data_IF_808115910059
#
_entry.id   IF_808115910059
#
_cell.length_a   1.000
_cell.length_b   1.000
_cell.length_c   1.000
_cell.angle_alpha   90.00
_cell.angle_beta   90.00
_cell.angle_gamma   90.00
#
_symmetry.space_group_name_H-M   'P 1'
#
loop_
_entity.id
_entity.type
_entity.pdbx_description
1 polymer ?
#
# COMPACT_ATOMS: atom_id res chain seq x y z
N UNK A 1 9.52 0.89 15.37
CA UNK A 1 8.00 0.52 16.10
C UNK A 1 7.90 -0.61 15.71
N UNK A 2 7.48 -1.95 16.04
CA UNK A 2 6.90 -3.24 15.79
C UNK A 2 5.26 -3.00 15.61
N UNK A 3 5.36 -3.61 14.20
CA UNK A 3 3.54 -3.98 13.78
C UNK A 3 2.72 -4.80 14.63
N UNK A 4 1.66 -4.53 14.87
CA UNK A 4 0.82 -5.46 16.10
C UNK A 4 -0.19 -6.32 14.98
N UNK A 5 -0.17 -7.65 15.22
CA UNK A 5 -1.42 -8.69 14.51
C UNK A 5 -2.44 -7.91 13.93
N UNK A 6 -2.61 -7.99 13.08
CA UNK A 6 -4.15 -7.54 12.22
C UNK A 6 -5.74 -8.16 12.66
N UNK A 7 -6.48 -7.61 13.41
CA UNK A 7 -7.80 -7.93 13.53
C UNK A 7 -8.89 -7.36 12.42
N UNK A 8 -9.94 -7.91 12.73
CA UNK A 8 -10.65 -7.69 12.11
C UNK A 8 -11.85 -5.90 11.76
N UNK A 9 -11.05 -5.85 10.32
CA UNK A 9 -11.42 -4.34 9.55
C UNK A 9 -12.37 -4.76 8.42
N UNK A 10 -12.86 -5.85 8.36
CA UNK A 10 -14.09 -5.65 8.09
C UNK A 10 -15.89 -4.62 8.57
N UNK A 11 -15.69 -5.08 9.77
CA UNK A 11 -16.82 -4.57 10.50
C UNK A 11 -16.10 -3.55 11.98
N UNK A 12 -14.96 -3.76 11.80
CA UNK A 12 -14.94 -2.45 13.18
C UNK A 12 -13.78 -1.79 12.40
N UNK A 13 -14.34 -0.38 11.75
CA UNK A 13 -13.25 -0.13 10.93
C UNK A 13 -13.99 1.76 10.96
N UNK A 14 -13.02 2.31 10.46
CA UNK A 14 -13.49 4.15 10.72
C UNK A 14 -14.63 4.45 9.89
N UNK A 15 -14.54 3.94 8.80
CA UNK A 15 -15.59 3.99 7.62
C UNK A 15 -16.93 3.39 8.11
N UNK A 16 -16.82 2.24 8.76
CA UNK A 16 -18.09 1.52 9.46
C UNK A 16 -18.79 2.15 10.35
N UNK A 17 -17.65 2.71 11.07
CA UNK A 17 -18.63 3.48 12.65
C UNK A 17 -18.49 4.55 12.71
N UNK A 18 -18.40 5.61 11.59
CA UNK A 18 -18.93 7.15 11.50
C UNK A 18 -19.41 7.09 10.69
N UNK A 19 -20.52 8.23 11.52
CA UNK A 19 -21.59 8.45 10.04
C UNK A 19 -20.89 10.16 9.47
N UNK A 20 -20.11 9.77 8.49
CA UNK A 20 -19.65 10.98 7.76
C UNK A 20 -20.66 12.19 7.05
N UNK A 21 -22.04 11.66 6.69
CA UNK A 21 -23.15 12.46 6.13
C UNK A 21 -23.30 13.80 6.69
N UNK A 22 -22.88 14.83 5.93
CA UNK A 22 -22.71 16.44 6.36
C UNK A 22 -21.57 16.76 6.92
N UNK A 23 -20.68 15.91 6.73
CA UNK A 23 -19.36 16.73 6.81
C UNK A 23 -18.62 16.75 5.78
N UNK A 24 -18.03 17.70 5.63
CA UNK A 24 -17.62 18.53 4.09
C UNK A 24 -16.20 19.26 4.38
N UNK A 25 -15.16 19.67 3.65
CA UNK A 25 -13.97 20.16 3.82
C UNK A 25 -14.16 21.37 4.62
N UNK A 26 -15.04 21.95 4.99
CA UNK A 26 -14.71 23.19 5.77
C UNK A 26 -14.98 22.92 7.12
N UNK A 27 -15.78 21.53 7.39
CA UNK A 27 -16.16 21.17 8.56
C UNK A 27 -15.86 19.50 9.17
N UNK A 28 -14.64 18.93 8.18
CA UNK A 28 -14.32 17.48 8.63
C UNK A 28 -13.32 17.30 9.79
N UNK A 29 -12.85 18.50 10.25
CA UNK A 29 -12.03 18.54 11.69
C UNK A 29 -12.89 18.22 12.75
N UNK A 30 -14.45 18.26 12.58
CA UNK A 30 -15.39 17.90 13.49
C UNK A 30 -15.83 16.50 13.45
N UNK A 31 -15.32 15.56 12.52
CA UNK A 31 -15.35 14.39 12.64
C UNK A 31 -14.90 13.75 14.06
N UNK A 32 -15.32 13.19 15.11
CA UNK A 32 -14.73 12.09 15.95
C UNK A 32 -14.70 10.92 15.82
N UNK A 33 -13.39 10.44 15.37
CA UNK A 33 -13.14 9.39 14.89
C UNK A 33 -12.94 8.14 16.33
N UNK A 34 -13.86 6.84 16.90
CA UNK A 34 -13.33 6.40 18.34
C UNK A 34 -12.55 5.91 18.31
N UNK A 35 -11.66 5.23 19.23
CA UNK A 35 -10.65 4.46 18.98
C UNK A 35 -11.13 2.97 18.91
N UNK A 36 -10.40 2.79 17.83
CA UNK A 36 -10.90 1.29 17.22
C UNK A 36 -9.36 0.43 17.85
N UNK A 37 -10.26 -1.21 17.83
CA UNK A 37 -8.97 -2.14 18.62
C UNK A 37 -8.73 -2.46 17.27
N UNK A 38 -8.95 -2.67 16.01
CA UNK A 38 -8.37 -2.90 14.84
C UNK A 38 -7.19 -1.70 14.13
N UNK A 39 -7.80 -0.78 14.82
CA UNK A 39 -6.95 0.48 14.03
C UNK A 39 -5.69 0.57 14.83
N UNK A 40 -5.22 -0.20 15.46
CA UNK A 40 -4.22 -0.29 16.23
C UNK A 40 -2.54 0.27 15.78
N UNK A 41 -2.11 1.71 16.54
CA UNK A 41 -0.92 2.31 16.05
C UNK A 41 0.40 0.97 16.55
N UNK A 42 1.46 1.07 15.68
CA UNK A 42 2.47 0.31 15.93
C UNK A 42 3.11 0.36 17.63
N UNK A 43 3.37 -0.77 18.32
CA UNK A 43 4.03 -0.69 19.41
C UNK A 43 5.55 0.00 19.20
N UNK A 44 6.12 0.72 20.27
CA UNK A 44 7.49 1.26 20.21
C UNK A 44 8.35 0.22 20.81
N UNK A 45 9.69 0.16 19.96
CA UNK A 45 10.51 -0.77 20.56
C UNK A 45 11.09 -0.56 22.55
N UNK A 46 11.19 -1.72 22.92
CA UNK A 46 11.36 -1.52 24.14
C UNK A 46 12.81 -2.47 24.43
N UNK A 47 13.10 -2.90 25.13
CA UNK A 47 14.84 -3.67 25.28
C UNK A 47 14.18 -5.21 25.05
N UNK A 48 12.77 -5.49 25.35
CA UNK A 48 12.42 -6.73 24.87
C UNK A 48 12.10 -7.11 23.49
N UNK A 49 12.21 -6.16 23.12
CA UNK A 49 11.45 -6.16 21.54
C UNK A 49 12.88 -4.99 20.81
N UNK A 50 14.02 -5.31 20.92
CA UNK A 50 14.93 -4.12 20.09
C UNK A 50 14.82 -3.99 18.59
N UNK A 51 14.77 -2.90 18.21
CA UNK A 51 14.84 -2.57 16.43
C UNK A 51 15.72 -4.10 15.68
N UNK A 52 15.51 -4.17 14.63
CA UNK A 52 16.01 -5.49 13.88
C UNK A 52 17.19 -4.56 13.43
N UNK A 53 18.34 -5.28 13.24
CA UNK A 53 19.49 -4.72 13.17
C UNK A 53 19.20 -4.77 11.48
N UNK A 54 20.21 -3.93 10.60
CA UNK A 54 20.42 -3.79 9.65
C UNK A 54 20.80 -5.57 9.37
N UNK A 55 21.03 -5.54 7.97
CA UNK A 55 21.56 -7.20 7.13
C UNK A 55 22.82 -6.61 7.13
N UNK A 56 24.00 -7.71 7.56
CA UNK A 56 25.74 -7.39 7.19
C UNK A 56 26.13 -7.44 6.00
N UNK A 57 25.07 -7.97 4.94
CA UNK A 57 25.50 -7.65 3.36
C UNK A 57 24.33 -7.09 2.91
N UNK A 58 24.24 -5.81 2.55
CA UNK A 58 23.40 -5.22 1.79
C UNK A 58 24.26 -5.34 0.46
N UNK A 59 23.50 -6.14 -0.34
CA UNK A 59 24.30 -5.98 -1.56
C UNK A 59 23.89 -4.33 -1.96
N UNK A 60 24.85 -3.44 -2.38
CA UNK A 60 24.58 -2.36 -2.51
C UNK A 60 23.82 -2.52 -4.25
N UNK A 61 22.62 -1.94 -4.46
CA UNK A 61 21.63 -1.59 -6.00
C UNK A 61 22.50 -0.90 -6.85
N UNK A 62 24.31 -0.77 -6.89
CA UNK A 62 24.77 0.03 -7.21
C UNK A 62 25.41 -0.72 -8.46
N UNK A 63 25.16 -2.34 -7.91
CA UNK A 63 26.13 -3.43 -8.62
C UNK A 63 25.36 -3.92 -10.13
N UNK A 64 23.89 -3.41 -10.25
CA UNK A 64 22.73 -3.63 -11.42
C UNK A 64 23.50 -3.08 -12.69
N UNK A 65 24.04 -1.74 -12.74
CA UNK A 65 24.57 -0.90 -14.06
C UNK A 65 26.02 -1.05 -14.18
N UNK A 66 26.55 -2.15 -14.92
CA UNK A 66 27.41 -2.62 -15.50
C UNK A 66 27.33 -3.68 -16.24
N UNK A 67 26.52 -3.93 -17.58
CA UNK A 67 27.18 -5.06 -18.40
C UNK A 67 25.85 -4.53 -19.47
N UNK A 68 25.65 -4.18 -20.92
CA UNK A 68 25.73 -5.25 -21.78
C UNK A 68 25.92 -3.34 -22.73
N UNK A 69 27.06 -3.44 -23.46
CA UNK A 69 27.15 -2.93 -25.03
C UNK A 69 27.52 -3.62 -25.18
N UNK A 70 26.65 -4.11 -26.04
CA UNK A 70 26.67 -4.79 -27.29
C UNK A 70 25.72 -4.46 -28.36
N UNK A 71 25.63 -3.82 -29.31
CA UNK A 71 25.27 -3.37 -30.24
C UNK A 71 24.51 -4.83 -31.21
N UNK A 72 23.17 -4.86 -31.51
CA UNK A 72 22.73 -4.85 -32.70
C UNK A 72 21.10 -4.58 -33.03
N UNK A 73 21.11 -3.63 -33.85
CA UNK A 73 19.80 -2.92 -34.14
C UNK A 73 19.33 -4.25 -34.95
N UNK A 74 17.68 -4.28 -34.30
CA UNK A 74 17.09 -4.68 -34.94
C UNK A 74 15.24 -3.64 -34.61
N UNK A 75 14.53 -3.66 -35.75
CA UNK A 75 13.32 -2.80 -35.93
C UNK A 75 12.45 -2.61 -34.94
N UNK A 76 12.22 -0.98 -34.60
CA UNK A 76 11.07 -0.02 -33.76
C UNK A 76 9.82 -0.74 -35.24
N UNK A 77 8.98 -1.55 -34.77
CA UNK A 77 7.67 -1.80 -35.50
C UNK A 77 6.71 -0.96 -34.87
N UNK A 78 6.09 0.45 -35.31
CA UNK A 78 5.39 1.18 -34.81
C UNK A 78 3.75 0.37 -36.11
N UNK A 79 3.12 -0.58 -34.80
CA UNK A 79 1.80 -0.57 -34.80
C UNK A 79 0.64 0.41 -34.34
N UNK A 80 0.40 1.31 -34.48
CA UNK A 80 -0.67 1.94 -33.96
C UNK A 80 -1.66 1.84 -33.49
N UNK A 81 -2.42 2.22 -32.58
CA UNK A 81 -3.82 2.07 -32.32
C UNK A 81 -4.65 1.22 -31.86
N UNK A 82 -4.99 0.59 -31.01
CA UNK A 82 -6.59 1.05 -30.71
C UNK A 82 -6.79 0.80 -29.00
N UNK A 83 -7.83 1.58 -28.55
CA UNK A 83 -9.27 1.54 -27.64
C UNK A 83 -8.62 1.11 -26.06
N UNK A 84 -8.09 1.71 -25.29
CA UNK A 84 -8.28 1.56 -23.95
C UNK A 84 -10.26 1.68 -23.70
N UNK A 85 -10.40 0.38 -23.64
CA UNK A 85 -11.92 0.00 -23.64
C UNK A 85 -11.70 -0.91 -21.65
N UNK A 86 -10.85 -0.34 -21.09
CA UNK A 86 -10.63 -1.15 -19.78
C UNK A 86 -12.34 -1.29 -18.87
N UNK A 87 -13.14 -1.94 -19.07
CA UNK A 87 -14.43 -2.49 -18.47
C UNK A 87 -13.67 -2.78 -17.32
N UNK A 88 -14.29 -2.55 -16.13
CA UNK A 88 -13.37 -2.78 -14.79
C UNK A 88 -14.23 -3.96 -14.32
N UNK A 89 -14.37 -5.63 -14.63
CA UNK A 89 -14.73 -6.39 -14.38
C UNK A 89 -14.65 -6.50 -12.84
N UNK A 90 -16.18 -6.23 -12.98
CA UNK A 90 -16.89 -6.52 -11.71
C UNK A 90 -16.26 -8.13 -11.48
N UNK A 91 -15.78 -7.94 -10.19
CA UNK A 91 -15.68 -9.61 -9.27
C UNK A 91 -16.89 -10.39 -8.92
N UNK A 92 -17.34 -10.93 -9.79
CA UNK A 92 -18.08 -11.81 -9.87
C UNK A 92 -17.84 -13.23 -8.38
N UNK A 93 -18.61 -12.66 -7.40
CA UNK A 93 -18.88 -13.53 -6.38
C UNK A 93 -20.57 -14.52 -6.17
N UNK A 94 -20.46 -15.42 -7.31
CA UNK A 94 -21.69 -16.41 -5.99
C UNK A 94 -20.98 -17.32 -5.80
N UNK A 95 -21.19 -17.41 -4.33
CA UNK A 95 -22.13 -18.74 -3.69
C UNK A 95 -23.29 -18.33 -2.97
#
# INVERSE_FOLDING_TARGET
MIGREQQNYTTDCYFCSVDIRGFYTKNKKNILYPNLTSAILPAPHTSEIPAPHPPSSIRRFQDIRNDSENGDTLPHQDESSSDFAGTPTIFSERA
#
